data_IF_751244552138
#
_entry.id   IF_751244552138
#
_cell.length_a   1.000
_cell.length_b   1.000
_cell.length_c   1.000
_cell.angle_alpha   90.00
_cell.angle_beta   90.00
_cell.angle_gamma   90.00
#
_symmetry.space_group_name_H-M   'P 1'
#
loop_
_entity.id
_entity.type
_entity.pdbx_description
1 polymer ?
#
# COMPACT_ATOMS: atom_id res chain seq x y z
N UNK A 1 -4.66 -44.61 -59.33
CA UNK A 1 -4.15 -45.13 -57.73
C UNK A 1 -5.21 -44.21 -56.67
N UNK A 2 -6.27 -44.44 -56.72
CA UNK A 2 -6.84 -43.81 -55.65
C UNK A 2 -6.64 -44.24 -54.08
N UNK A 3 -5.93 -43.09 -53.14
CA UNK A 3 -5.99 -43.52 -51.77
C UNK A 3 -6.79 -43.28 -51.46
N UNK A 4 -7.86 -44.13 -50.65
CA UNK A 4 -9.00 -43.85 -49.69
C UNK A 4 -8.84 -43.74 -48.28
N UNK A 5 -9.34 -42.40 -48.04
CA UNK A 5 -8.68 -41.66 -46.26
C UNK A 5 -9.99 -42.16 -45.63
N UNK A 6 -9.41 -43.05 -44.31
CA UNK A 6 -9.95 -43.81 -43.60
C UNK A 6 -10.53 -42.57 -42.35
N UNK A 7 -11.62 -42.39 -42.01
CA UNK A 7 -11.86 -41.98 -41.20
C UNK A 7 -12.18 -42.60 -39.69
N UNK A 8 -11.21 -41.86 -38.29
CA UNK A 8 -11.49 -42.34 -37.59
C UNK A 8 -12.74 -42.27 -36.43
N UNK A 9 -13.14 -44.01 -35.82
CA UNK A 9 -14.74 -43.69 -35.63
C UNK A 9 -15.28 -42.73 -33.98
N UNK A 10 -16.17 -42.46 -33.68
CA UNK A 10 -16.38 -41.45 -32.63
C UNK A 10 -16.59 -42.04 -31.57
N UNK A 11 -16.02 -41.67 -30.50
CA UNK A 11 -16.05 -41.92 -29.04
C UNK A 11 -16.86 -42.45 -28.30
N UNK A 12 -17.17 -43.48 -27.48
CA UNK A 12 -18.76 -44.05 -26.88
C UNK A 12 -19.29 -42.88 -26.05
N UNK A 13 -20.64 -43.01 -26.18
CA UNK A 13 -21.11 -42.05 -25.07
C UNK A 13 -21.46 -43.07 -23.65
N UNK A 14 -20.95 -42.02 -22.61
CA UNK A 14 -21.33 -42.25 -21.54
C UNK A 14 -23.13 -42.01 -21.07
N UNK A 15 -23.82 -42.97 -20.06
CA UNK A 15 -24.90 -42.83 -19.78
C UNK A 15 -24.72 -41.61 -18.74
N UNK A 16 -25.94 -40.85 -18.67
CA UNK A 16 -26.19 -39.50 -17.93
C UNK A 16 -26.91 -40.51 -16.37
N UNK A 17 -26.47 -40.66 -15.25
CA UNK A 17 -26.99 -40.98 -14.28
C UNK A 17 -27.21 -39.73 -13.52
N UNK A 18 -28.79 -39.12 -13.47
CA UNK A 18 -29.27 -38.40 -12.77
C UNK A 18 -30.49 -39.25 -11.57
N UNK A 19 -30.09 -39.26 -10.22
CA UNK A 19 -31.14 -39.42 -9.01
C UNK A 19 -31.25 -37.95 -8.67
N UNK A 20 -32.73 -37.24 -8.87
CA UNK A 20 -33.08 -36.31 -7.76
C UNK A 20 -33.61 -36.97 -6.83
N UNK A 21 -32.88 -36.74 -5.43
CA UNK A 21 -33.59 -36.81 -4.40
C UNK A 21 -34.83 -36.33 -3.75
N UNK A 22 -36.29 -36.54 -3.79
CA UNK A 22 -37.52 -36.24 -3.36
C UNK A 22 -37.47 -35.92 -2.11
N UNK A 23 -37.62 -34.95 -1.56
CA UNK A 23 -37.47 -34.52 -0.44
C UNK A 23 -39.11 -34.51 0.42
N UNK A 24 -40.10 -35.50 0.64
CA UNK A 24 -41.20 -35.11 1.07
C UNK A 24 -40.97 -34.66 2.67
N UNK A 25 -41.93 -33.58 2.79
CA UNK A 25 -42.01 -32.63 3.79
C UNK A 25 -42.57 -33.45 5.23
N UNK A 26 -42.33 -34.23 5.93
CA UNK A 26 -43.37 -34.50 6.75
C UNK A 26 -43.55 -32.69 7.65
N UNK A 27 -44.40 -32.67 7.83
CA UNK A 27 -44.83 -31.79 8.56
C UNK A 27 -44.88 -32.06 10.05
N UNK A 28 -44.00 -31.36 10.92
CA UNK A 28 -43.74 -32.06 12.48
C UNK A 28 -44.79 -30.78 13.54
N UNK A 29 -46.14 -30.73 13.29
CA UNK A 29 -46.16 -29.59 14.39
C UNK A 29 -45.64 -29.90 15.99
N UNK A 30 -45.29 -29.20 16.12
CA UNK A 30 -44.27 -29.35 17.63
C UNK A 30 -44.67 -28.05 18.64
N UNK A 31 -46.10 -27.93 19.27
CA UNK A 31 -46.14 -26.91 19.92
C UNK A 31 -45.55 -26.22 20.94
N UNK A 32 -44.85 -25.42 20.96
CA UNK A 32 -43.65 -25.22 22.19
C UNK A 32 -44.04 -23.89 22.84
N UNK A 33 -44.69 -24.07 23.94
CA UNK A 33 -45.20 -23.28 25.31
C UNK A 33 -44.06 -21.81 25.40
N UNK A 34 -44.49 -20.57 24.67
CA UNK A 34 -43.20 -19.83 24.46
C UNK A 34 -42.88 -19.13 26.44
N UNK A 35 -42.13 -19.81 26.78
CA UNK A 35 -41.55 -19.14 28.13
C UNK A 35 -40.80 -18.03 27.43
N UNK A 36 -40.98 -16.83 27.87
CA UNK A 36 -40.55 -15.60 27.65
C UNK A 36 -39.42 -15.19 28.53
N UNK A 37 -38.63 -15.31 28.16
CA UNK A 37 -37.10 -15.13 28.94
C UNK A 37 -36.42 -13.80 28.35
N UNK A 38 -36.88 -12.54 28.99
CA UNK A 38 -36.80 -11.47 28.40
C UNK A 38 -35.01 -11.36 29.16
N UNK A 39 -34.09 -11.23 27.85
CA UNK A 39 -32.85 -11.15 28.17
C UNK A 39 -32.63 -9.76 27.87
N UNK A 40 -32.05 -9.67 28.87
CA UNK A 40 -31.37 -7.77 28.52
C UNK A 40 -31.18 -7.91 27.08
N UNK A 41 -31.09 -6.86 26.84
CA UNK A 41 -30.13 -6.42 25.54
C UNK A 41 -29.64 -5.79 25.50
N UNK A 42 -28.12 -6.32 25.95
CA UNK A 42 -26.89 -5.77 25.95
C UNK A 42 -27.00 -4.38 24.71
N UNK A 43 -26.60 -3.51 25.25
CA UNK A 43 -26.58 -2.17 24.16
C UNK A 43 -25.40 -2.55 23.75
N UNK A 44 -25.07 -2.89 22.45
CA UNK A 44 -24.19 -2.79 21.80
C UNK A 44 -23.17 -1.16 21.59
N UNK A 45 -22.79 -0.81 22.40
CA UNK A 45 -22.07 1.11 22.04
C UNK A 45 -21.53 0.52 21.13
N UNK A 46 -22.11 1.16 19.73
CA UNK A 46 -20.99 1.02 18.71
C UNK A 46 -20.12 2.22 19.07
N UNK A 47 -18.81 1.82 19.51
CA UNK A 47 -17.81 2.63 19.67
C UNK A 47 -17.72 3.46 18.22
N UNK A 48 -18.16 4.41 18.05
CA UNK A 48 -18.32 5.19 17.08
C UNK A 48 -16.88 5.93 16.95
N UNK A 49 -16.55 5.50 15.29
CA UNK A 49 -14.89 5.44 15.03
C UNK A 49 -14.17 6.75 15.51
N UNK A 50 -13.06 6.94 15.89
CA UNK A 50 -12.70 8.39 16.41
C UNK A 50 -12.79 9.34 15.07
N UNK A 51 -13.00 10.57 15.37
CA UNK A 51 -13.14 11.91 14.87
C UNK A 51 -11.46 12.22 14.33
N UNK A 52 -11.14 11.57 13.18
CA UNK A 52 -9.61 12.52 12.95
C UNK A 52 -9.78 13.74 12.89
N UNK A 53 -8.53 14.08 13.92
CA UNK A 53 -8.30 16.00 14.03
C UNK A 53 -6.92 15.92 12.96
N UNK A 54 -6.81 16.44 12.36
CA UNK A 54 -5.39 17.40 11.73
C UNK A 54 -4.83 17.81 12.54
N UNK A 55 -3.71 17.54 13.34
CA UNK A 55 -2.76 18.25 14.16
C UNK A 55 -1.41 18.53 13.54
N UNK A 56 -1.25 18.30 12.17
CA UNK A 56 0.23 18.73 11.57
C UNK A 56 -0.04 18.71 10.05
N UNK A 57 0.67 19.33 8.82
CA UNK A 57 0.47 19.31 7.95
C UNK A 57 2.45 19.34 7.20
N UNK A 58 1.71 18.35 6.28
CA UNK A 58 3.28 18.62 5.56
C UNK A 58 2.92 18.88 3.71
N UNK A 59 4.31 18.90 3.41
CA UNK A 59 3.90 19.20 1.99
C UNK A 59 5.16 17.86 1.13
N UNK A 60 4.48 17.79 0.21
CA UNK A 60 5.36 16.74 -0.62
C UNK A 60 5.40 17.12 -2.28
N UNK A 61 6.57 16.81 -2.44
CA UNK A 61 6.33 17.90 -4.49
C UNK A 61 7.12 16.41 -4.95
N UNK A 62 6.84 15.62 -5.90
CA UNK A 62 6.35 14.88 -7.10
C UNK A 62 6.81 15.02 -8.32
N UNK A 63 8.32 14.46 -8.49
CA UNK A 63 8.29 14.64 -10.04
C UNK A 63 8.97 13.62 -10.94
N UNK A 64 8.88 13.62 -11.81
CA UNK A 64 8.98 12.71 -12.74
C UNK A 64 10.51 12.57 -13.24
N UNK A 65 11.63 11.60 -13.29
CA UNK A 65 12.94 11.38 -13.60
C UNK A 65 12.77 10.37 -14.86
N UNK A 66 12.71 11.12 -15.88
CA UNK A 66 13.25 9.96 -17.47
C UNK A 66 14.16 9.27 -17.73
N UNK A 67 15.76 9.96 -16.63
CA UNK A 67 16.42 9.18 -17.37
C UNK A 67 17.22 8.34 -16.24
N UNK A 68 16.58 7.81 -15.22
CA UNK A 68 16.90 7.40 -14.10
C UNK A 68 17.66 5.69 -13.94
N UNK A 69 16.95 4.94 -14.84
CA UNK A 69 17.34 3.53 -15.58
C UNK A 69 18.22 3.35 -16.75
N UNK A 70 19.30 4.76 -17.02
CA UNK A 70 19.82 4.70 -18.38
C UNK A 70 21.11 3.61 -17.79
N UNK A 71 21.93 3.23 -18.60
CA UNK A 71 22.62 2.48 -18.29
C UNK A 71 23.92 2.63 -17.68
N UNK A 72 24.47 3.95 -17.93
CA UNK A 72 25.55 4.56 -17.41
C UNK A 72 25.46 5.60 -16.18
N UNK A 73 24.75 4.44 -14.99
CA UNK A 73 24.71 5.30 -13.75
C UNK A 73 25.83 4.44 -13.28
N UNK A 74 26.71 5.38 -12.75
CA UNK A 74 27.82 5.02 -11.91
C UNK A 74 27.39 4.98 -10.70
N UNK A 75 28.61 4.05 -9.83
CA UNK A 75 28.66 4.03 -8.21
C UNK A 75 28.59 5.15 -7.65
N UNK A 76 27.62 6.13 -6.83
CA UNK A 76 27.75 7.16 -6.03
C UNK A 76 26.90 8.44 -7.02
N UNK A 77 26.21 8.31 -7.70
CA UNK A 77 25.32 9.05 -8.44
C UNK A 77 23.85 8.81 -7.69
N UNK A 78 23.92 10.14 -7.32
CA UNK A 78 22.47 10.64 -6.79
C UNK A 78 21.36 10.78 -7.84
N UNK A 79 20.06 10.86 -6.89
CA UNK A 79 18.81 11.25 -7.30
C UNK A 79 18.92 12.55 -8.04
N UNK A 80 19.21 13.36 -7.51
CA UNK A 80 19.51 14.94 -8.07
C UNK A 80 20.30 15.04 -9.36
N UNK A 81 21.39 14.14 -9.37
CA UNK A 81 22.67 14.20 -9.93
C UNK A 81 22.14 13.59 -11.79
N UNK A 82 21.38 12.71 -11.24
CA UNK A 82 20.84 11.74 -12.41
C UNK A 82 18.85 12.37 -13.20
N UNK A 83 18.58 13.17 -12.60
CA UNK A 83 17.44 13.91 -12.73
C UNK A 83 16.96 15.29 -12.91
N UNK A 84 18.62 15.45 -13.69
CA UNK A 84 18.83 16.96 -14.39
C UNK A 84 17.69 17.37 -14.98
N UNK A 85 17.18 16.74 -16.00
CA UNK A 85 15.99 17.05 -16.61
C UNK A 85 14.47 16.23 -15.52
N UNK A 86 14.21 16.51 -14.66
CA UNK A 86 13.11 16.17 -13.94
C UNK A 86 12.08 16.82 -14.41
N UNK A 87 10.83 16.78 -14.50
CA UNK A 87 9.51 17.23 -14.66
C UNK A 87 8.90 17.44 -13.73
N UNK A 88 8.52 18.37 -12.92
CA UNK A 88 7.45 18.13 -11.69
C UNK A 88 6.15 17.98 -12.01
N UNK A 89 5.47 16.98 -11.47
CA UNK A 89 4.15 16.63 -11.46
C UNK A 89 2.97 17.28 -10.54
N UNK A 90 3.87 17.77 -9.32
CA UNK A 90 2.88 19.19 -8.47
C UNK A 90 3.47 18.81 -6.99
N UNK A 91 2.55 19.33 -6.10
CA UNK A 91 2.32 19.23 -4.60
C UNK A 91 1.66 18.95 -3.91
N UNK A 92 1.67 18.11 -2.82
CA UNK A 92 0.91 17.72 -2.70
C UNK A 92 0.73 17.99 -1.11
N UNK A 93 -0.86 18.55 0.03
CA UNK A 93 -0.57 18.71 1.23
C UNK A 93 -1.40 17.01 1.90
N UNK A 94 -0.50 17.04 3.23
CA UNK A 94 -1.14 16.01 3.52
C UNK A 94 -1.49 16.69 5.19
N UNK A 95 -2.42 16.04 5.92
CA UNK A 95 -3.02 16.56 7.07
C UNK A 95 -2.74 14.95 7.82
N UNK A 96 -2.08 15.27 8.72
CA UNK A 96 -1.79 14.37 9.81
C UNK A 96 -2.70 13.95 10.89
N UNK A 97 -3.14 12.95 11.73
CA UNK A 97 -3.18 12.68 12.58
C UNK A 97 -2.84 12.51 13.91
N UNK A 98 -1.95 13.33 14.55
CA UNK A 98 -0.96 13.13 15.88
C UNK A 98 -1.53 12.89 16.57
N UNK A 99 -2.85 13.07 17.42
CA UNK A 99 -3.51 12.84 18.09
C UNK A 99 -3.99 11.02 18.37
N UNK A 100 -4.11 10.56 17.45
CA UNK A 100 -4.52 9.16 17.18
C UNK A 100 -3.27 8.63 17.14
N UNK A 101 -2.45 8.63 16.58
CA UNK A 101 -1.15 8.50 16.60
C UNK A 101 0.05 8.85 16.03
N UNK A 102 0.44 9.83 17.55
CA UNK A 102 1.53 10.43 17.78
C UNK A 102 2.98 10.11 17.15
N UNK A 103 3.33 8.76 17.58
CA UNK A 103 4.45 7.86 17.29
C UNK A 103 4.61 7.84 15.95
N UNK A 104 3.85 7.50 15.25
CA UNK A 104 3.60 7.69 13.30
C UNK A 104 3.75 9.10 12.90
N UNK A 105 3.29 9.67 13.16
CA UNK A 105 3.12 11.48 12.56
C UNK A 105 4.81 12.02 13.04
N UNK A 106 4.54 11.47 14.15
CA UNK A 106 6.26 12.38 14.83
C UNK A 106 7.17 11.70 13.78
N UNK A 107 7.63 10.56 13.68
CA UNK A 107 8.54 9.67 13.08
C UNK A 107 8.88 10.51 11.43
N UNK A 108 7.45 10.02 10.88
CA UNK A 108 7.38 10.58 9.53
C UNK A 108 7.00 12.46 9.05
N UNK A 109 6.95 12.93 9.90
CA UNK A 109 7.59 14.31 10.14
C UNK A 109 8.62 14.54 10.21
N UNK A 110 9.76 14.04 11.19
CA UNK A 110 10.87 14.09 11.47
C UNK A 110 12.15 13.66 10.16
N UNK A 111 11.20 12.93 9.11
CA UNK A 111 11.68 12.38 7.81
C UNK A 111 11.31 13.31 6.45
N UNK A 112 10.35 13.81 7.02
CA UNK A 112 10.15 15.30 6.07
C UNK A 112 10.88 16.78 6.19
N UNK A 113 11.74 16.79 7.26
CA UNK A 113 12.36 17.83 8.03
C UNK A 113 13.31 17.83 7.43
N UNK A 114 13.94 18.33 6.29
CA UNK A 114 15.30 17.87 6.58
C UNK A 114 16.56 19.20 7.26
N UNK A 115 17.24 18.68 8.27
CA UNK A 115 17.95 19.46 8.79
C UNK A 115 18.76 19.83 8.00
N UNK A 116 19.16 21.59 7.90
CA UNK A 116 19.80 21.77 6.73
C UNK A 116 21.65 21.89 6.99
N UNK A 117 22.15 21.73 8.23
CA UNK A 117 23.11 20.83 9.32
C UNK A 117 23.49 19.59 8.80
N UNK A 118 22.52 18.40 8.61
CA UNK A 118 22.97 17.26 8.40
C UNK A 118 23.50 17.04 7.28
N UNK A 119 24.72 16.38 6.96
CA UNK A 119 25.28 15.63 6.04
C UNK A 119 24.18 15.59 4.65
N UNK A 120 24.58 15.76 3.53
CA UNK A 120 23.65 15.43 2.33
C UNK A 120 23.25 13.63 2.39
N UNK A 121 23.92 12.84 3.10
CA UNK A 121 23.44 11.69 3.61
C UNK A 121 22.22 11.48 4.39
N UNK A 122 22.06 12.94 4.46
CA UNK A 122 20.33 13.30 5.77
C UNK A 122 19.66 12.02 5.16
N UNK A 123 19.12 11.23 6.22
CA UNK A 123 18.17 10.48 6.47
C UNK A 123 16.39 11.32 5.75
N UNK A 124 16.01 11.56 4.87
CA UNK A 124 14.79 12.36 4.68
C UNK A 124 13.76 11.69 3.45
N UNK A 125 12.68 11.39 3.50
CA UNK A 125 12.10 11.22 2.28
C UNK A 125 12.42 12.09 0.92
N UNK A 126 13.11 13.27 0.91
CA UNK A 126 13.67 13.59 -0.47
C UNK A 126 14.65 12.95 -1.06
N UNK A 127 14.56 13.19 -2.27
CA UNK A 127 15.15 11.87 -3.23
C UNK A 127 14.72 10.23 -3.30
N UNK A 128 13.95 10.28 -2.45
CA UNK A 128 13.22 8.51 -2.45
C UNK A 128 12.27 8.35 -3.47
N UNK A 129 12.51 7.12 -4.02
CA UNK A 129 11.52 6.95 -5.15
C UNK A 129 9.82 6.07 -4.69
N UNK A 130 8.88 6.47 -5.35
CA UNK A 130 7.54 6.10 -5.69
C UNK A 130 8.38 4.41 -6.01
N UNK A 131 8.52 3.51 -5.25
CA UNK A 131 8.33 2.38 -6.24
C UNK A 131 7.57 1.26 -6.49
N UNK A 132 6.48 1.52 -5.91
CA UNK A 132 5.53 0.38 -6.54
C UNK A 132 3.91 1.23 -6.49
N UNK A 133 3.42 1.30 -7.71
CA UNK A 133 2.48 1.85 -7.86
C UNK A 133 1.31 0.91 -8.55
N UNK A 134 0.06 0.32 -7.61
CA UNK A 134 -1.19 -0.37 -8.11
C UNK A 134 -1.89 0.28 -8.45
N UNK A 135 -2.39 0.04 -9.55
CA UNK A 135 -3.51 1.12 -10.36
C UNK A 135 -5.00 1.01 -9.71
N UNK A 136 -5.56 2.09 -9.63
CA UNK A 136 -6.60 1.89 -8.73
C UNK A 136 -6.80 1.58 -7.34
N UNK A 137 -5.58 1.24 -6.88
CA UNK A 137 -5.60 1.01 -5.73
C UNK A 137 -4.93 1.93 -4.61
N UNK A 138 -3.52 1.57 -4.49
CA UNK A 138 -2.53 2.64 -3.76
C UNK A 138 -1.22 2.70 -4.36
N UNK A 139 0.00 3.83 -4.12
CA UNK A 139 0.71 3.63 -4.53
C UNK A 139 1.75 3.71 -3.04
N UNK A 140 3.08 3.13 -3.56
CA UNK A 140 4.02 3.02 -2.09
C UNK A 140 5.04 4.01 -2.31
N UNK A 141 5.94 4.55 -1.40
CA UNK A 141 6.83 5.15 -0.95
C UNK A 141 7.96 5.07 0.15
N UNK A 142 9.22 5.72 0.12
CA UNK A 142 10.03 5.85 1.49
C UNK A 142 10.41 4.08 1.78
N UNK A 143 10.51 3.47 1.14
CA UNK A 143 10.96 2.43 1.52
C UNK A 143 12.47 2.16 2.10
N UNK A 144 12.46 1.65 3.36
CA UNK A 144 13.73 1.34 3.90
C UNK A 144 14.89 0.91 3.09
N UNK A 145 16.45 1.41 3.21
CA UNK A 145 17.39 0.84 2.40
C UNK A 145 18.21 1.72 2.31
N UNK A 146 19.06 1.60 0.95
CA UNK A 146 20.13 2.76 0.67
C UNK A 146 19.63 3.80 0.09
N UNK A 147 20.28 5.34 0.13
CA UNK A 147 19.78 6.08 -1.11
C UNK A 147 20.04 6.58 -1.83
N UNK A 148 21.36 5.55 -2.50
CA UNK A 148 21.91 5.70 -3.83
C UNK A 148 21.05 5.08 -4.74
N UNK A 149 20.04 4.27 -4.11
CA UNK A 149 18.94 3.30 -4.79
C UNK A 149 17.76 4.04 -4.99
N UNK A 150 17.19 5.14 -4.10
CA UNK A 150 16.01 5.81 -3.72
C UNK A 150 15.88 5.47 -3.02
N UNK A 151 16.37 5.03 -1.89
CA UNK A 151 15.44 4.26 -0.41
C UNK A 151 15.99 5.74 0.93
N UNK A 152 14.95 4.90 1.83
CA UNK A 152 14.93 5.75 3.30
C UNK A 152 16.15 5.51 3.99
N UNK A 153 17.04 5.88 4.36
CA UNK A 153 17.74 5.40 5.58
C UNK A 153 17.61 5.98 6.85
N UNK A 154 16.87 5.52 7.54
CA UNK A 154 16.48 5.86 9.16
C UNK A 154 17.39 6.67 9.88
N UNK A 155 17.68 7.62 10.54
CA UNK A 155 18.62 8.09 11.38
C UNK A 155 18.34 6.79 12.78
N UNK A 156 19.50 6.85 13.25
CA UNK A 156 19.45 5.62 14.60
C UNK A 156 19.41 6.24 15.52
N UNK A 157 18.83 7.90 15.58
CA UNK A 157 18.18 8.03 16.70
C UNK A 157 16.09 8.21 16.68
N UNK A 158 15.97 7.90 15.48
CA UNK A 158 14.45 7.49 15.62
C UNK A 158 13.88 6.35 16.07
N UNK A 159 12.91 7.12 17.00
CA UNK A 159 12.56 5.49 17.75
C UNK A 159 11.47 4.92 16.94
N UNK A 160 11.58 3.50 17.34
CA UNK A 160 10.50 2.53 16.68
C UNK A 160 9.62 2.78 17.25
N UNK A 161 8.46 2.52 16.63
CA UNK A 161 7.01 2.47 15.96
C UNK A 161 6.17 1.48 17.02
N UNK A 162 5.90 1.55 18.11
CA UNK A 162 5.41 0.87 19.34
C UNK A 162 3.92 0.84 18.78
N UNK A 163 3.20 1.80 18.10
CA UNK A 163 1.85 1.79 17.67
C UNK A 163 1.95 0.82 16.72
N UNK A 164 2.79 -0.17 16.08
CA UNK A 164 2.53 -1.16 14.87
C UNK A 164 2.06 -2.61 15.90
N UNK A 165 1.74 -2.48 17.43
CA UNK A 165 1.14 -3.66 18.18
C UNK A 165 0.21 -2.77 19.02
N UNK A 166 -0.22 -1.65 18.65
CA UNK A 166 -1.27 -1.41 19.45
C UNK A 166 -2.38 -1.39 18.40
N UNK A 167 -3.71 -2.30 18.94
CA UNK A 167 -5.01 -2.39 18.10
C UNK A 167 -5.35 -1.09 17.80
N UNK A 168 -5.52 -0.08 19.02
CA UNK A 168 -5.78 1.16 18.89
C UNK A 168 -5.38 1.87 17.71
N UNK A 169 -4.41 2.07 17.12
CA UNK A 169 -3.73 2.44 15.95
C UNK A 169 -4.01 1.94 14.05
N UNK A 170 -5.08 0.95 14.56
CA UNK A 170 -5.52 0.43 13.19
C UNK A 170 -7.28 0.80 13.13
N UNK A 171 -7.68 1.62 14.17
CA UNK A 171 -9.28 2.17 14.27
C UNK A 171 -9.52 2.63 13.00
N UNK A 172 -8.64 3.47 11.75
CA UNK A 172 -9.24 4.11 10.68
C UNK A 172 -9.18 3.10 9.53
N UNK A 173 -9.56 3.33 8.69
CA UNK A 173 -10.13 2.48 7.55
C UNK A 173 -9.79 3.18 6.25
N UNK A 174 -9.21 2.39 4.84
CA UNK A 174 -9.10 3.01 3.89
C UNK A 174 -10.01 3.35 2.71
N UNK A 175 -11.39 3.99 3.38
CA UNK A 175 -12.06 4.08 2.91
C UNK A 175 -12.18 5.18 1.28
N UNK A 176 -11.33 5.84 1.15
CA UNK A 176 -11.70 6.60 0.31
C UNK A 176 -10.00 6.83 -0.74
N UNK A 177 -9.99 7.75 -2.01
CA UNK A 177 -8.53 8.24 -2.13
C UNK A 177 -8.10 9.25 -1.03
N UNK A 178 -6.73 9.39 -1.49
CA UNK A 178 -5.75 10.12 -0.66
C UNK A 178 -5.99 9.95 1.21
N UNK A 179 -6.42 8.58 1.45
CA UNK A 179 -5.76 8.01 2.72
C UNK A 179 -4.07 7.94 2.76
N UNK A 180 -3.38 8.52 3.63
CA UNK A 180 -1.82 7.75 3.82
C UNK A 180 -1.90 7.33 4.81
N UNK A 181 -1.26 6.42 5.00
CA UNK A 181 -0.98 5.12 5.51
C UNK A 181 0.18 4.59 6.03
N UNK A 182 0.86 4.38 7.04
CA UNK A 182 2.14 3.15 7.37
C UNK A 182 1.44 1.65 6.98
N UNK A 183 2.91 1.78 5.66
CA UNK A 183 2.68 0.58 4.90
C UNK A 183 3.13 -0.96 6.24
N UNK A 184 3.04 -1.90 6.70
CA UNK A 184 3.55 -3.18 7.41
C UNK A 184 3.08 -4.00 6.80
N UNK A 185 2.10 -4.09 5.89
CA UNK A 185 1.74 -5.70 5.20
C UNK A 185 1.99 -5.80 3.63
N UNK A 186 2.69 -4.82 3.06
CA UNK A 186 3.29 -4.65 1.94
C UNK A 186 4.73 -5.51 1.52
N UNK A 187 5.21 -5.68 2.47
CA UNK A 187 6.80 -6.10 2.81
C UNK A 187 6.30 -7.35 3.13
N UNK A 188 5.84 -8.27 2.96
CA UNK A 188 6.14 -10.13 3.29
C UNK A 188 6.92 -10.53 2.36
N UNK A 189 7.35 -9.98 1.45
CA UNK A 189 8.47 -10.83 0.84
C UNK A 189 9.58 -10.50 1.83
N UNK A 190 10.28 -9.49 2.52
CA UNK A 190 11.44 -9.24 3.01
C UNK A 190 11.31 -9.48 4.63
N UNK A 191 10.40 -10.58 4.71
CA UNK A 191 10.62 -11.06 6.56
C UNK A 191 12.11 -11.01 7.35
N UNK A 192 12.99 -11.27 6.36
CA UNK A 192 14.38 -11.08 7.66
C UNK A 192 14.57 -9.39 7.55
N UNK A 193 14.35 -8.64 6.82
CA UNK A 193 14.23 -6.96 7.14
C UNK A 193 13.86 -6.71 8.34
N UNK A 194 12.49 -7.09 8.33
CA UNK A 194 11.79 -6.91 9.66
C UNK A 194 12.14 -7.62 10.77
N UNK A 195 12.98 -8.36 11.12
CA UNK A 195 13.93 -8.88 12.50
C UNK A 195 15.22 -7.94 12.63
N UNK A 196 15.62 -7.60 11.24
CA UNK A 196 16.55 -6.07 12.14
C UNK A 196 16.40 -5.22 13.08
N UNK A 197 17.24 -5.30 13.98
CA UNK A 197 17.24 -4.22 15.17
C UNK A 197 17.28 -2.95 14.70
N UNK A 198 17.57 -2.65 12.84
CA UNK A 198 18.02 -1.20 12.96
C UNK A 198 16.79 -1.36 11.74
N UNK A 199 15.62 -1.72 11.48
CA UNK A 199 14.53 -1.34 10.97
C UNK A 199 13.87 -0.64 11.27
N UNK A 200 13.28 0.24 10.99
CA UNK A 200 11.74 1.22 11.56
C UNK A 200 11.09 1.12 9.80
N UNK A 201 9.51 1.29 10.94
CA UNK A 201 8.74 1.71 9.51
C UNK A 201 8.45 2.48 9.58
N UNK A 202 9.35 3.12 7.90
CA UNK A 202 9.58 4.40 7.32
C UNK A 202 8.51 4.44 5.78
N UNK A 203 8.11 3.33 5.34
CA UNK A 203 7.51 3.15 4.32
C UNK A 203 6.08 3.57 4.89
N UNK A 204 5.61 4.48 3.46
CA UNK A 204 3.87 4.57 3.54
C UNK A 204 3.50 4.39 2.46
N UNK A 205 2.23 4.32 2.31
CA UNK A 205 1.36 4.26 0.64
C UNK A 205 0.45 5.13 0.59
N UNK A 206 -0.41 5.74 0.01
CA UNK A 206 -1.63 6.71 -0.34
C UNK A 206 -2.64 5.95 -1.26
N UNK A 207 -3.68 6.06 -0.86
CA UNK A 207 -4.70 5.59 -1.92
C UNK A 207 -4.83 6.02 -2.94
N UNK A 208 -5.16 5.55 -4.32
CA UNK A 208 -5.63 6.69 -5.44
C UNK A 208 -7.14 6.62 -5.97
N UNK A 209 -7.63 5.39 -5.03
CA UNK A 209 -8.97 5.07 -5.42
C UNK A 209 -9.05 4.37 -7.07
N UNK A 210 -10.41 4.73 -7.26
CA UNK A 210 -11.99 5.17 -7.59
C UNK A 210 -12.73 4.79 -5.75
N UNK A 211 -12.44 3.70 -5.60
CA UNK A 211 -12.43 3.17 -4.29
C UNK A 211 -12.27 2.62 -3.05
N UNK A 212 -12.52 2.52 -2.57
CA UNK A 212 -12.13 1.87 -0.97
C UNK A 212 -11.21 0.55 -1.07
N UNK A 213 -10.28 0.61 -0.24
CA UNK A 213 -9.23 -0.34 -0.31
C UNK A 213 -9.52 -1.21 0.72
N UNK A 214 -10.10 -2.27 1.41
CA UNK A 214 -10.86 -2.49 2.64
C UNK A 214 -9.17 -3.86 2.83
N UNK A 215 -8.57 -4.43 1.62
CA UNK A 215 -7.72 -5.39 2.35
C UNK A 215 -6.39 -4.69 2.93
N UNK A 216 -6.58 -3.19 2.55
CA UNK A 216 -5.33 -2.51 3.85
C UNK A 216 -5.91 -2.87 5.28
N UNK A 217 -7.01 -2.55 5.46
CA UNK A 217 -7.40 -2.39 6.95
C UNK A 217 -7.15 -3.25 8.12
N UNK A 218 -7.12 -2.90 8.81
CA UNK A 218 -6.42 -3.37 10.18
C UNK A 218 -5.33 -4.35 10.08
N UNK A 219 -4.34 -4.24 8.51
CA UNK A 219 -2.67 -4.34 8.83
C UNK A 219 -1.81 -3.35 8.51
N UNK A 220 -2.63 -1.79 7.94
CA UNK A 220 -1.76 -0.77 7.92
C UNK A 220 -2.34 0.37 8.38
N UNK A 221 -1.46 1.71 9.32
CA UNK A 221 -1.68 2.12 10.56
C UNK A 221 -2.32 3.78 9.49
N UNK A 222 -3.38 4.18 8.95
CA UNK A 222 -3.92 5.13 8.72
C UNK A 222 -3.14 6.49 9.71
N UNK A 223 -2.57 7.32 9.47
CA UNK A 223 -2.00 8.51 9.60
C UNK A 223 -2.37 9.80 9.44
N UNK A 224 -2.64 9.47 8.16
CA UNK A 224 -3.23 11.35 7.40
C UNK A 224 -4.35 10.79 6.03
N UNK A 225 -4.56 12.00 5.72
CA UNK A 225 -5.57 12.23 4.70
C UNK A 225 -4.38 13.12 3.67
N UNK A 226 -4.52 13.11 2.24
CA UNK A 226 -4.68 14.29 1.31
C UNK A 226 -5.42 15.43 1.24
N UNK A 227 -4.79 16.59 1.63
CA UNK A 227 -5.79 17.81 1.82
C UNK A 227 -5.87 18.59 0.09
N UNK A 228 -4.50 18.43 -0.21
CA UNK A 228 -4.60 19.09 -1.37
C UNK A 228 -3.78 18.44 -2.66
N UNK A 229 -3.86 18.46 -3.71
CA UNK A 229 -3.23 17.82 -4.66
C UNK A 229 -3.65 16.19 -4.76
N UNK A 230 -4.60 16.17 -4.80
CA UNK A 230 -5.17 14.68 -5.22
C UNK A 230 -4.97 14.32 -7.02
N UNK A 231 -5.45 15.46 -7.73
CA UNK A 231 -4.72 15.55 -9.43
C UNK A 231 -3.11 14.86 -9.21
N UNK A 232 -2.04 15.19 -8.65
CA UNK A 232 -0.97 14.82 -8.23
C UNK A 232 -1.13 13.23 -7.88
N UNK A 233 -1.58 12.89 -6.86
CA UNK A 233 -2.69 11.47 -6.90
C UNK A 233 -2.57 10.19 -8.07
N UNK A 234 -3.46 11.09 -9.02
CA UNK A 234 -4.27 10.33 -9.73
C UNK A 234 -3.27 10.46 -10.98
N UNK A 235 -2.41 11.53 -11.09
CA UNK A 235 -1.23 11.28 -12.31
C UNK A 235 -0.18 10.05 -11.60
N UNK A 236 0.19 9.97 -10.70
CA UNK A 236 0.66 9.25 -10.52
C UNK A 236 0.34 7.55 -10.38
N UNK A 237 -1.01 7.69 -10.04
CA UNK A 237 -1.62 6.31 -9.98
C UNK A 237 -1.90 6.08 -11.46
N UNK A 238 -1.84 6.58 -12.63
CA UNK A 238 -2.27 6.91 -14.35
C UNK A 238 -0.64 6.45 -14.88
N UNK A 239 0.48 6.25 -14.14
CA UNK A 239 1.29 6.02 -14.61
C UNK A 239 2.06 4.31 -15.00
N UNK A 240 2.23 3.98 -16.13
CA UNK A 240 2.12 2.86 -16.31
C UNK A 240 3.47 2.08 -15.92
N UNK A 241 2.89 0.89 -15.62
CA UNK A 241 3.65 -0.11 -14.54
C UNK A 241 4.22 -1.38 -15.18
N UNK A 242 5.08 -2.25 -14.85
CA UNK A 242 5.70 -3.38 -15.11
C UNK A 242 4.71 -4.18 -14.61
N UNK A 243 3.64 -4.64 -15.73
CA UNK A 243 3.05 -6.28 -15.20
C UNK A 243 3.47 -7.27 -15.60
N UNK A 244 3.62 -8.31 -15.38
CA UNK A 244 4.45 -9.61 -16.11
C UNK A 244 3.07 -10.53 -16.42
N UNK A 245 2.93 -10.84 -17.26
CA UNK A 245 2.26 -11.70 -18.48
C UNK A 245 1.54 -12.69 -17.25
N UNK A 246 0.04 -13.36 -17.49
CA UNK A 246 -0.18 -14.14 -16.96
C UNK A 246 0.58 -15.45 -16.27
N UNK A 247 1.10 -16.31 -17.24
CA UNK A 247 1.98 -17.32 -17.78
C UNK A 247 2.90 -17.19 -16.87
N UNK A 248 3.77 -15.69 -16.70
CA UNK A 248 4.97 -15.32 -15.77
C UNK A 248 4.95 -15.88 -14.07
N UNK A 249 3.74 -15.25 -14.17
CA UNK A 249 2.93 -15.20 -12.85
C UNK A 249 2.50 -16.62 -12.40
N UNK A 250 2.34 -17.27 -12.85
CA UNK A 250 1.58 -18.67 -12.68
C UNK A 250 3.61 -19.54 -12.09
N UNK A 251 3.95 -19.62 -13.02
CA UNK A 251 5.44 -20.04 -13.11
C UNK A 251 6.06 -19.38 -12.09
N UNK A 252 6.33 -18.13 -11.73
CA UNK A 252 6.66 -17.75 -10.37
C UNK A 252 6.17 -18.03 -9.02
N UNK A 253 4.78 -17.81 -9.46
CA UNK A 253 4.12 -18.89 -7.83
C UNK A 253 4.42 -19.96 -7.82
N UNK A 254 4.49 -20.84 -8.31
CA UNK A 254 5.18 -22.07 -8.43
C UNK A 254 6.44 -21.97 -7.93
N UNK A 255 7.47 -21.31 -8.98
CA UNK A 255 8.97 -21.18 -8.31
C UNK A 255 9.19 -21.03 -6.79
N UNK A 256 7.90 -20.01 -6.09
CA UNK A 256 8.29 -19.57 -5.16
C UNK A 256 7.54 -20.60 -3.77
N UNK A 257 6.52 -21.59 -4.27
CA UNK A 257 5.90 -22.74 -3.92
C UNK A 257 7.19 -23.39 -3.79
N UNK A 258 8.29 -23.60 -4.56
CA UNK A 258 9.27 -24.42 -4.29
C UNK A 258 10.86 -24.19 -3.32
N UNK A 259 10.38 -22.67 -3.00
CA UNK A 259 11.58 -21.95 -2.36
C UNK A 259 12.39 -21.45 -3.36
N UNK A 260 12.69 -21.17 -4.33
CA UNK A 260 12.73 -20.46 -5.15
C UNK A 260 13.44 -19.02 -4.85
N UNK A 261 14.42 -18.67 -4.49
CA UNK A 261 14.67 -17.14 -4.28
C UNK A 261 14.82 -16.46 -5.30
N UNK A 262 14.63 -16.46 -6.71
CA UNK A 262 14.40 -15.78 -7.83
C UNK A 262 13.45 -15.00 -8.43
N UNK A 263 11.80 -16.18 -7.64
CA UNK A 263 10.73 -15.54 -7.52
C UNK A 263 10.68 -14.86 -6.83
N UNK A 264 11.15 -14.35 -5.52
CA UNK A 264 10.91 -13.59 -4.61
C UNK A 264 11.63 -12.18 -5.29
N UNK A 265 13.26 -12.05 -6.07
CA UNK A 265 13.45 -11.10 -6.81
C UNK A 265 12.72 -11.17 -7.88
N UNK A 266 12.13 -11.55 -8.37
CA UNK A 266 11.35 -11.30 -9.48
C UNK A 266 10.08 -10.63 -9.13
N UNK A 267 8.86 -10.96 -7.60
CA UNK A 267 8.23 -10.21 -7.67
C UNK A 267 8.67 -8.69 -7.07
N UNK A 268 9.90 -8.36 -6.56
CA UNK A 268 10.49 -6.87 -6.38
C UNK A 268 10.09 -5.80 -7.51
N UNK A 269 9.90 -6.31 -8.59
CA UNK A 269 10.15 -5.38 -10.25
C UNK A 269 8.13 -5.27 -10.34
N UNK A 270 8.07 -5.89 -9.73
CA UNK A 270 5.86 -5.90 -10.14
C UNK A 270 5.29 -4.66 -9.85
N UNK A 271 4.20 -4.50 -10.44
CA UNK A 271 3.96 -2.76 -9.86
C UNK A 271 4.91 -1.47 -9.75
N UNK A 272 6.11 -1.59 -10.63
CA UNK A 272 7.34 -0.74 -10.47
C UNK A 272 6.77 0.23 -11.71
N UNK A 273 6.48 1.84 -11.18
CA UNK A 273 6.56 2.75 -12.64
C UNK A 273 7.54 2.43 -13.36
N UNK A 274 7.44 2.31 -14.84
CA UNK A 274 8.40 2.17 -15.82
C UNK A 274 8.73 4.29 -16.19
N UNK A 275 8.07 5.22 -15.65
CA UNK A 275 8.45 5.86 -15.71
C UNK A 275 8.70 6.52 -14.03
N UNK A 276 10.24 6.71 -13.99
CA UNK A 276 10.69 6.92 -12.50
C UNK A 276 10.01 8.00 -12.04
N UNK A 277 8.97 8.01 -10.53
CA UNK A 277 8.94 8.99 -10.15
C UNK A 277 9.42 8.98 -8.81
N UNK A 278 9.55 10.30 -8.20
CA UNK A 278 10.29 10.56 -6.89
C UNK A 278 10.04 12.00 -5.93
N UNK A 279 10.20 11.72 -4.51
CA UNK A 279 9.76 13.01 -3.95
C UNK A 279 10.80 14.14 -3.96
N UNK A 280 10.90 14.87 -4.87
CA UNK A 280 11.63 16.36 -5.03
C UNK A 280 12.06 17.22 -3.99
N UNK A 281 10.97 17.25 -3.18
CA UNK A 281 10.86 18.11 -1.83
C UNK A 281 9.92 17.67 -0.84
N UNK A 282 9.98 17.88 0.14
CA UNK A 282 9.38 17.88 1.05
C UNK A 282 9.64 18.70 2.92
N UNK A 283 8.48 18.81 3.25
CA UNK A 283 8.43 19.67 4.56
C UNK A 283 7.56 19.89 5.66
N UNK A 284 7.66 20.31 6.79
CA UNK A 284 6.36 20.70 7.50
C UNK A 284 5.81 21.88 7.37
N UNK A 285 4.42 22.12 7.35
CA UNK A 285 3.69 23.34 7.15
C UNK A 285 3.33 23.86 8.25
N UNK A 286 3.48 25.18 8.78
CA UNK A 286 3.01 25.54 10.09
C UNK A 286 1.45 25.10 10.10
N UNK A 287 0.66 24.77 11.49
CA UNK A 287 -0.71 24.33 11.62
C UNK A 287 -0.86 25.12 12.78
N UNK A 288 -1.46 26.55 13.01
CA UNK A 288 -2.02 27.23 14.15
C UNK A 288 -2.94 27.22 14.85
N UNK A 289 -4.14 25.85 14.71
CA UNK A 289 -4.89 25.46 15.02
C UNK A 289 -4.96 23.78 14.62
N UNK A 290 -5.41 22.49 15.42
CA UNK A 290 -6.07 21.60 15.01
C UNK A 290 -7.12 21.65 14.72
N UNK A 291 -7.35 20.97 12.90
CA UNK A 291 -8.78 21.27 12.62
C UNK A 291 -9.19 19.79 12.14
N UNK A 292 -10.72 19.60 12.02
CA UNK A 292 -11.34 18.37 11.58
C UNK A 292 -11.10 18.07 10.29
N UNK A 293 -11.26 17.06 9.92
CA UNK A 293 -10.71 16.15 8.47
C UNK A 293 -11.57 16.69 7.29
N UNK A 294 -11.37 17.62 6.05
CA UNK A 294 -12.58 17.95 5.40
C UNK A 294 -13.58 16.86 4.97
N UNK A 295 -14.69 16.84 5.09
CA UNK A 295 -15.34 15.94 4.32
C UNK A 295 -15.38 16.25 2.43
N UNK A 296 -14.92 15.62 1.73
CA UNK A 296 -14.87 15.29 0.65
C UNK A 296 -15.94 14.88 0.03
N UNK A 297 -16.46 16.19 -0.99
CA UNK A 297 -17.71 16.18 -1.73
C UNK A 297 -18.07 14.81 -2.37
#
# INVERSE_FOLDING_TARGET
MASSLTHPPPPPHLPSLNPKPNFTRRSLLLTSTATTLSFPSLSSSAIQPPNPTITDRIFMEFSLCPNYYLPNRTLGDTISTLCSDSTLLGRVILGLYGNLVPRTVSNFKSLCISNPNSNPNSSSYKNTLVHKVLPGQYFLAGRQGRPDRGEVRPPSYLPRNTETVDPKAFALTHSRPGIVSLSLSENDDEDEIKFDPEYRNVEFLITTGPGPCPQLDNKNIVFGTVLEGLDVITAIASTPTYQPGERIRQFNDLAEFFGDERAQNARAIWNRPLTTIYISDCGALEVTKPSLTPSLP
#
